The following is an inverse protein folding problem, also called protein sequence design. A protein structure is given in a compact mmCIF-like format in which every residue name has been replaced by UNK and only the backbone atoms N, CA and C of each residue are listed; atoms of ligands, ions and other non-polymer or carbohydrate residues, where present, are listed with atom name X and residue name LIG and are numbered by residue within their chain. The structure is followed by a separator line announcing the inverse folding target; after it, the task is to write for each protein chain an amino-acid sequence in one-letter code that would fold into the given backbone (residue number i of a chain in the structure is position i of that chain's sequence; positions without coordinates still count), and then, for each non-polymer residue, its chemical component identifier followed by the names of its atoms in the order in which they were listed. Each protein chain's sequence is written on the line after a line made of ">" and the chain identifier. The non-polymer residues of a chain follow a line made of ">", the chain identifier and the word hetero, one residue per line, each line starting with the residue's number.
data_IF_691334662541
#
_entry.id   IF_691334662541
#
_cell.length_a   1.000
_cell.length_b   1.000
_cell.length_c   1.000
_cell.angle_alpha   90.00
_cell.angle_beta   90.00
_cell.angle_gamma   90.00
#
_symmetry.space_group_name_H-M   'P 1'
#
loop_
_entity.id
_entity.type
_entity.pdbx_description
1 polymer ?
#
# COMPACT_ATOMS: atom_id res chain seq x y z
N UNK A 1 1.66 32.11 -8.93
CA UNK A 1 2.92 31.50 -7.88
C UNK A 1 3.49 30.41 -8.41
N UNK A 2 4.82 29.36 -8.38
CA UNK A 2 5.45 28.63 -8.67
C UNK A 2 4.65 27.86 -7.46
N UNK A 3 4.03 26.37 -7.99
CA UNK A 3 3.82 25.49 -6.65
C UNK A 3 5.33 24.42 -5.92
N UNK A 4 5.18 25.06 -4.47
CA UNK A 4 6.07 24.36 -3.81
C UNK A 4 5.58 22.94 -3.27
N UNK A 5 6.88 22.30 -3.25
CA UNK A 5 6.71 20.82 -2.79
C UNK A 5 7.23 20.60 -1.43
N UNK A 6 6.59 19.86 -0.38
CA UNK A 6 7.04 19.72 0.67
C UNK A 6 7.76 18.22 0.81
N UNK A 7 9.26 18.79 1.23
CA UNK A 7 9.89 17.55 1.13
C UNK A 7 9.69 17.00 2.82
N UNK A 8 9.74 15.28 2.89
CA UNK A 8 9.87 14.34 3.90
C UNK A 8 8.52 14.19 4.83
N UNK A 9 7.20 14.12 3.75
CA UNK A 9 6.22 13.52 4.53
C UNK A 9 6.05 12.52 5.50
N UNK A 10 6.89 11.32 5.02
CA UNK A 10 6.97 10.12 5.58
C UNK A 10 7.64 9.78 6.41
N UNK A 11 6.59 9.88 7.51
CA UNK A 11 7.09 9.52 8.77
C UNK A 11 7.71 8.10 9.41
N UNK A 12 7.63 7.19 8.54
CA UNK A 12 7.41 5.81 8.94
C UNK A 12 8.76 5.22 8.05
N UNK A 13 9.56 4.04 9.02
CA UNK A 13 10.60 3.21 8.44
C UNK A 13 9.71 2.29 6.62
N UNK A 14 10.20 2.32 6.08
CA UNK A 14 10.12 1.48 5.10
C UNK A 14 9.97 0.04 5.35
N UNK A 15 9.14 -1.05 4.85
CA UNK A 15 8.65 -2.08 5.76
C UNK A 15 7.70 -2.36 6.56
N UNK A 16 7.59 -1.27 7.85
CA UNK A 16 6.83 -1.28 8.93
C UNK A 16 5.46 -1.37 8.40
N UNK A 17 4.74 -1.89 9.34
CA UNK A 17 3.10 -2.24 9.05
C UNK A 17 2.59 -0.92 8.58
N UNK A 18 3.00 0.45 8.53
CA UNK A 18 2.16 1.75 8.67
C UNK A 18 3.06 2.62 7.40
N UNK A 19 4.27 1.80 6.96
CA UNK A 19 5.10 2.62 6.23
C UNK A 19 5.10 2.17 4.81
N UNK A 20 5.68 2.82 3.20
CA UNK A 20 5.69 1.79 2.26
C UNK A 20 6.35 0.70 1.94
N UNK A 21 6.10 -0.27 0.81
CA UNK A 21 6.99 -1.77 0.87
C UNK A 21 8.18 -0.93 0.70
N UNK A 22 9.02 -2.43 0.98
CA UNK A 22 10.33 -2.19 0.91
C UNK A 22 10.51 -1.98 -0.78
N UNK A 23 9.80 -2.57 -1.63
CA UNK A 23 10.92 -2.49 -2.91
C UNK A 23 10.13 -1.47 -3.35
N UNK A 24 8.84 -0.66 -3.58
CA UNK A 24 8.85 1.40 -3.48
C UNK A 24 9.98 2.12 -2.89
N UNK A 25 10.33 1.48 -1.81
CA UNK A 25 11.55 2.53 -0.99
C UNK A 25 12.89 2.23 -1.65
N UNK A 26 12.96 0.83 -1.66
CA UNK A 26 14.29 0.60 -3.08
C UNK A 26 14.39 1.12 -4.14
N UNK A 27 13.23 1.62 -4.65
CA UNK A 27 12.97 2.32 -6.06
C UNK A 27 13.13 4.02 -6.14
N UNK A 28 12.50 4.04 -4.84
CA UNK A 28 12.47 5.64 -4.96
C UNK A 28 13.86 6.12 -4.30
N UNK A 29 14.94 5.25 -3.88
CA UNK A 29 16.29 5.52 -3.78
C UNK A 29 16.97 6.31 -4.99
N UNK A 30 16.14 5.33 -6.24
CA UNK A 30 17.10 5.25 -7.35
C UNK A 30 16.56 6.38 -8.22
N UNK A 31 15.30 6.21 -7.92
CA UNK A 31 13.98 7.22 -9.47
C UNK A 31 13.57 8.18 -8.59
N UNK A 32 13.89 8.63 -7.43
CA UNK A 32 13.16 9.44 -6.89
C UNK A 32 11.70 9.50 -5.68
N UNK A 33 11.10 10.23 -5.01
CA UNK A 33 10.23 9.64 -4.14
C UNK A 33 8.95 9.74 -4.68
N UNK A 34 8.76 10.17 -6.44
CA UNK A 34 7.39 10.24 -7.17
C UNK A 34 7.82 8.87 -7.86
N UNK A 35 8.69 7.86 -7.68
CA UNK A 35 8.70 6.40 -8.08
C UNK A 35 7.62 5.36 -8.17
N UNK A 36 7.46 5.00 -9.06
CA UNK A 36 5.97 4.05 -9.16
C UNK A 36 6.53 2.45 -9.54
N UNK A 37 6.02 1.58 -8.62
CA UNK A 37 6.25 0.57 -9.25
C UNK A 37 5.26 0.07 -10.65
N UNK A 38 6.47 -0.74 -11.33
CA UNK A 38 5.35 -0.54 -12.71
C UNK A 38 4.93 -2.09 -12.47
N UNK A 39 3.76 -2.27 -13.30
CA UNK A 39 2.73 -3.75 -13.29
C UNK A 39 3.81 -5.29 -13.41
N UNK A 40 4.54 -4.65 -13.68
CA UNK A 40 5.41 -6.28 -13.86
C UNK A 40 5.92 -6.73 -12.46
N UNK A 41 6.38 -5.56 -11.45
CA UNK A 41 7.15 -5.63 -10.51
C UNK A 41 5.86 -5.64 -9.39
N UNK A 42 5.02 -5.27 -9.43
CA UNK A 42 3.88 -5.55 -8.90
C UNK A 42 3.29 -6.97 -8.95
N UNK A 43 3.26 -7.44 -10.03
CA UNK A 43 2.77 -8.61 -9.95
C UNK A 43 3.57 -10.06 -9.35
N UNK A 44 5.38 -9.42 -9.99
CA UNK A 44 5.95 -10.15 -8.76
C UNK A 44 6.04 -10.47 -7.25
N UNK A 45 5.54 -8.94 -6.97
CA UNK A 45 4.95 -9.34 -5.86
C UNK A 45 3.99 -9.98 -5.46
N UNK A 46 2.71 -9.69 -6.41
CA UNK A 46 1.40 -10.62 -6.12
C UNK A 46 1.81 -12.36 -6.21
N UNK A 47 2.79 -13.04 -7.30
CA UNK A 47 3.15 -14.38 -7.20
C UNK A 47 3.92 -14.54 -6.12
N UNK A 48 4.77 -13.63 -5.57
CA UNK A 48 5.76 -14.20 -4.24
C UNK A 48 4.08 -14.50 -3.29
N UNK A 49 3.65 -13.34 -3.31
CA UNK A 49 2.50 -13.47 -2.01
C UNK A 49 1.27 -14.39 -2.21
N UNK A 50 0.94 -14.42 -3.28
CA UNK A 50 0.15 -15.84 -3.21
C UNK A 50 0.71 -17.10 -3.36
N UNK A 51 1.84 -17.15 -3.68
CA UNK A 51 2.81 -18.34 -3.03
C UNK A 51 2.92 -18.75 -1.68
N UNK A 52 3.07 -17.65 -0.42
CA UNK A 52 3.16 -17.79 0.88
C UNK A 52 1.87 -17.77 1.08
N UNK A 53 0.72 -17.51 0.65
CA UNK A 53 -0.50 -17.07 1.06
C UNK A 53 -0.93 -19.12 0.72
N UNK A 54 -0.80 -19.64 -0.53
CA UNK A 54 -0.89 -21.35 -0.03
C UNK A 54 -0.49 -22.09 0.72
N UNK A 55 0.64 -21.82 0.90
CA UNK A 55 1.91 -22.23 2.28
C UNK A 55 0.35 -22.16 3.52
N UNK A 56 0.56 -21.08 3.48
CA UNK A 56 -0.73 -20.34 4.65
C UNK A 56 -1.83 -21.54 4.72
N UNK A 57 -2.51 -21.64 3.34
CA UNK A 57 -3.64 -22.06 3.35
C UNK A 57 -3.48 -23.67 4.04
N UNK A 58 -2.54 -24.54 2.63
CA UNK A 58 -1.49 -25.72 3.27
C UNK A 58 -1.92 -26.19 5.06
N UNK A 59 -0.65 -25.21 5.23
CA UNK A 59 -0.77 -25.35 6.82
C UNK A 59 -1.96 -25.33 7.66
N UNK A 60 -3.07 -24.43 7.36
CA UNK A 60 -4.26 -24.67 8.42
C UNK A 60 -4.98 -25.84 7.82
N UNK A 61 -4.71 -27.06 6.63
CA UNK A 61 -5.45 -28.06 6.34
C UNK A 61 -6.57 -27.53 5.35
N UNK A 62 -6.07 -26.78 4.91
CA UNK A 62 -7.42 -26.59 3.54
C UNK A 62 -6.93 -26.85 2.41
N UNK A 63 -7.15 -28.03 1.76
CA UNK A 63 -6.71 -28.38 0.55
C UNK A 63 -7.43 -27.56 -0.65
N UNK A 64 -7.51 -26.36 -0.65
CA UNK A 64 -7.31 -25.23 -1.54
C UNK A 64 -7.23 -25.32 -3.09
N UNK A 65 -5.85 -26.35 -3.04
CA UNK A 65 -5.96 -26.82 -4.56
C UNK A 65 -6.48 -27.57 -5.05
N UNK A 66 -7.12 -28.89 -4.94
CA UNK A 66 -8.52 -29.88 -5.29
C UNK A 66 -10.07 -28.83 -4.92
N UNK A 67 -9.74 -28.18 -4.50
CA UNK A 67 -11.20 -27.20 -3.87
C UNK A 67 -11.63 -26.00 -5.21
N UNK A 68 -12.35 -26.63 -6.34
CA UNK A 68 -12.78 -25.68 -7.52
C UNK A 68 -13.21 -24.29 -7.27
N UNK A 69 -13.81 -23.76 -6.03
CA UNK A 69 -14.07 -22.68 -5.55
C UNK A 69 -12.50 -21.61 -4.95
N UNK A 70 -11.84 -22.82 -4.34
CA UNK A 70 -10.49 -21.95 -3.80
C UNK A 70 -9.50 -22.07 -4.28
N UNK A 71 -9.10 -23.01 -4.99
CA UNK A 71 -7.96 -22.70 -6.09
C UNK A 71 -7.09 -21.68 -6.64
N UNK A 72 -8.17 -20.76 -7.05
CA UNK A 72 -7.55 -19.41 -7.39
C UNK A 72 -7.42 -18.48 -5.95
N UNK A 73 -7.87 -18.76 -4.50
CA UNK A 73 -7.49 -17.79 -3.57
C UNK A 73 -6.39 -17.39 -3.32
N UNK A 74 -5.77 -18.06 -3.43
CA UNK A 74 -4.07 -17.16 -2.89
C UNK A 74 -3.66 -16.41 -4.36
N UNK A 75 -3.92 -16.81 -5.28
CA UNK A 75 -3.80 -15.52 -6.30
C UNK A 75 -4.93 -14.13 -5.88
N UNK A 76 -5.99 -14.63 -5.76
CA UNK A 76 -6.97 -13.45 -5.54
C UNK A 76 -6.75 -12.55 -4.05
N UNK A 77 -6.24 -13.19 -3.55
CA UNK A 77 -5.89 -12.60 -1.92
C UNK A 77 -4.46 -11.99 -1.51
N UNK A 78 -3.20 -12.37 -2.42
CA UNK A 78 -2.47 -11.56 -3.06
C UNK A 78 -2.75 -10.39 -4.18
N UNK A 79 -3.79 -10.37 -4.99
CA UNK A 79 -3.86 -9.20 -5.67
C UNK A 79 -4.68 -8.64 -5.19
N UNK A 80 -5.58 -8.44 -4.20
CA UNK A 80 -6.73 -7.53 -3.21
C UNK A 80 -5.30 -7.16 -2.50
N UNK A 81 -4.63 -7.50 -1.68
CA UNK A 81 -3.76 -7.07 -0.99
C UNK A 81 -1.93 -5.76 -1.59
N UNK A 82 -2.40 -6.21 -3.05
CA UNK A 82 -1.19 -5.18 -3.19
C UNK A 82 -2.54 -3.89 -4.13
N UNK A 83 -3.20 -4.27 -4.49
CA UNK A 83 -3.93 -3.38 -5.57
C UNK A 83 -5.20 -2.40 -5.13
N UNK A 84 -5.50 -3.12 -3.68
CA UNK A 84 -6.60 -2.31 -3.43
C UNK A 84 -6.77 -2.21 -1.83
N UNK A 85 -6.61 -3.79 -0.83
CA UNK A 85 -6.72 -3.66 0.64
C UNK A 85 -5.17 -2.31 1.13
N UNK A 86 -3.99 -2.79 0.38
CA UNK A 86 -3.18 -1.73 0.76
C UNK A 86 -2.44 -1.11 -0.27
N UNK A 87 -3.05 -0.91 -0.79
CA UNK A 87 -2.93 0.19 -2.23
C UNK A 87 -1.74 1.20 -2.07
N UNK A 88 -2.27 1.70 -0.99
CA UNK A 88 -1.11 2.73 -0.66
C UNK A 88 0.44 2.58 0.02
N UNK A 89 0.28 1.12 0.20
CA UNK A 89 2.12 0.74 0.17
C UNK A 89 2.86 0.59 -1.15
N UNK A 90 2.00 0.43 -1.74
CA UNK A 90 3.08 0.39 -3.38
C UNK A 90 3.12 1.05 -4.12
N UNK A 91 2.06 2.40 -3.62
CA UNK A 91 2.03 3.54 -4.87
C UNK A 91 3.13 5.16 -3.92
N UNK A 92 3.36 5.32 -4.37
CA UNK A 92 3.98 6.92 -4.24
C UNK A 92 2.67 8.19 -3.48
N UNK A 93 3.01 8.67 -2.34
CA UNK A 93 2.44 9.66 -2.00
C UNK A 93 2.39 10.54 -3.54
N UNK A 94 0.51 11.02 -3.35
CA UNK A 94 -0.05 12.10 -4.01
C UNK A 94 0.97 13.10 -4.04
N UNK A 95 0.87 14.00 -5.34
CA UNK A 95 1.19 15.54 -4.74
C UNK A 95 0.57 16.58 -4.42
N UNK A 96 0.75 17.15 -3.06
CA UNK A 96 0.56 18.06 -2.43
C UNK A 96 0.39 19.68 -3.08
N UNK A 97 -0.71 19.93 -3.20
CA UNK A 97 -1.09 21.74 -3.41
C UNK A 97 -1.24 21.98 -2.71
N UNK A 98 -0.86 23.75 -2.29
CA UNK A 98 -0.64 24.53 -1.54
C UNK A 98 -0.82 25.96 -1.84
N UNK A 99 -1.53 26.72 -1.05
CA UNK A 99 -1.45 28.01 -1.69
C UNK A 99 -1.17 28.87 -0.26
N UNK A 100 -0.99 30.55 -1.07
CA UNK A 100 0.00 31.13 0.34
C UNK A 100 -1.36 31.61 1.45
N UNK A 101 -1.18 31.08 2.93
CA UNK A 101 -2.32 31.22 3.62
C UNK A 101 -2.79 32.78 4.26
N UNK A 102 -1.79 33.70 3.44
CA UNK A 102 -2.22 35.58 3.90
C UNK A 102 -2.54 35.77 5.16
N UNK A 103 -1.42 35.13 5.95
CA UNK A 103 -1.79 36.03 7.47
C UNK A 103 -2.97 35.12 8.12
N UNK A 104 -3.59 34.60 7.56
CA UNK A 104 -4.38 32.96 8.36
C UNK A 104 -4.14 32.40 9.60
N UNK A 105 -4.50 32.60 10.51
CA UNK A 105 -3.99 32.07 11.73
C UNK A 105 -5.17 31.28 12.59
N UNK A 106 -6.29 31.06 11.96
CA UNK A 106 -7.89 30.21 12.55
C UNK A 106 -7.30 28.63 12.07
N UNK A 107 -8.27 27.75 12.64
CA UNK A 107 -8.50 26.36 12.40
C UNK A 107 -9.02 25.96 11.19
N UNK A 108 -8.33 25.33 10.54
CA UNK A 108 -9.22 24.67 9.19
C UNK A 108 -9.54 23.29 9.84
N UNK A 109 -10.91 23.28 9.26
CA UNK A 109 -10.99 21.75 9.93
C UNK A 109 -11.97 21.05 8.82
N UNK A 110 -11.32 19.84 8.46
CA UNK A 110 -12.05 18.44 7.21
C UNK A 110 -12.84 17.68 8.24
N UNK A 111 -13.91 17.11 8.16
CA UNK A 111 -14.49 16.49 8.76
C UNK A 111 -15.59 15.54 8.22
N UNK A 112 -15.32 14.14 8.94
CA UNK A 112 -16.48 13.16 7.90
C UNK A 112 -15.70 12.65 6.78
N UNK A 113 -14.46 12.64 6.39
CA UNK A 113 -13.57 11.76 5.46
C UNK A 113 -13.83 10.42 6.15
N UNK A 114 -14.51 9.80 4.86
CA UNK A 114 -15.10 8.31 5.26
C UNK A 114 -13.30 7.43 5.40
N UNK A 115 -13.17 6.59 6.12
CA UNK A 115 -11.95 5.99 6.01
C UNK A 115 -11.92 4.43 6.05
N UNK A 116 -11.61 3.57 5.09
CA UNK A 116 -11.43 2.48 5.44
C UNK A 116 -10.01 1.87 5.72
N UNK A 117 -9.57 1.05 6.49
CA UNK A 117 -8.26 1.05 7.24
C UNK A 117 -8.15 -1.01 7.30
N UNK A 118 -7.29 -1.06 8.10
CA UNK A 118 -7.06 -2.48 8.17
C UNK A 118 -6.23 -2.74 9.67
N UNK A 119 -6.28 -3.28 10.58
CA UNK A 119 -5.56 -3.68 11.91
C UNK A 119 -4.23 -3.97 11.52
N UNK A 120 -2.91 -3.27 11.39
CA UNK A 120 -1.40 -3.86 11.68
C UNK A 120 -1.51 -5.65 12.29
N UNK A 121 -2.15 -5.80 13.41
CA UNK A 121 -1.97 -6.72 14.32
C UNK A 121 -2.88 -7.64 13.71
N UNK A 122 -3.81 -7.79 13.11
CA UNK A 122 -4.67 -8.95 12.54
C UNK A 122 -5.25 -9.23 11.01
N UNK A 123 -4.98 -8.13 10.61
CA UNK A 123 -4.73 -7.45 9.23
C UNK A 123 -6.33 -8.18 8.30
N UNK A 124 -7.33 -7.77 9.61
CA UNK A 124 -8.97 -7.33 9.44
C UNK A 124 -9.46 -6.31 9.53
N UNK A 125 -10.25 -6.21 8.55
CA UNK A 125 -11.38 -5.12 9.01
C UNK A 125 -11.89 -4.70 9.80
#
# INVERSE_FOLDING_TARGET
>A
MPKKFIEGTELVQAGFANGISSQLAEKQKGEGPEARLTEEEKQMIIIKAAKAYADFLTALGCDYADDPNSADTPMRVAKAYVNDLWAGRYAPLDRITAFPSDGYDGIVQESNIPVTSMCSHHHQA
#
